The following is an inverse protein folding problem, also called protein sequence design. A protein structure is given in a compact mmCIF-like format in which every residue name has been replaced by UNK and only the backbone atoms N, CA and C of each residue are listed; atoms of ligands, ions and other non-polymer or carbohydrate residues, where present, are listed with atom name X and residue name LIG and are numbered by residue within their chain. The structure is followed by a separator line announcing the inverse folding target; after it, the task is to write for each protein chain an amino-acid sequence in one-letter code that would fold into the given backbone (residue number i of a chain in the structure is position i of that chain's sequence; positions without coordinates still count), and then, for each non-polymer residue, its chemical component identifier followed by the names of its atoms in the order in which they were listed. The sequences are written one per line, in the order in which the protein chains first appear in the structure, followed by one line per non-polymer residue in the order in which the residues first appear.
data_IF_561572231016
#
_entry.id   IF_561572231016
#
_cell.length_a   1.000
_cell.length_b   1.000
_cell.length_c   1.000
_cell.angle_alpha   90.00
_cell.angle_beta   90.00
_cell.angle_gamma   90.00
#
_symmetry.space_group_name_H-M   'P 1'
#
loop_
_entity.id
_entity.type
_entity.pdbx_description
1 polymer ?
#
# COMPACT_ATOMS: atom_id res chain seq x y z
N UNK A 1 -0.06 5.25 -11.86
CA UNK A 1 -0.89 4.54 -11.35
C UNK A 1 0.52 3.18 -11.46
N UNK A 2 0.74 2.69 -9.93
CA UNK A 2 2.17 1.93 -10.10
C UNK A 2 1.76 0.56 -10.08
N UNK A 3 0.77 -0.18 -9.47
CA UNK A 3 0.27 -0.81 -9.00
C UNK A 3 -1.38 -1.34 -9.04
N UNK A 4 -1.98 -1.81 -9.46
CA UNK A 4 -3.62 -2.22 -9.32
C UNK A 4 -4.02 -3.84 -9.67
N UNK A 5 -4.70 -4.19 -8.34
CA UNK A 5 -5.55 -5.62 -9.15
C UNK A 5 -6.45 -5.74 -9.48
N UNK A 6 -7.14 -4.33 -9.97
CA UNK A 6 -8.46 -4.43 -10.95
C UNK A 6 -8.20 -4.52 -12.28
N UNK A 7 -6.81 -4.14 -12.62
CA UNK A 7 -6.41 -4.46 -14.06
C UNK A 7 -5.93 -5.71 -14.33
N UNK A 8 -5.56 -6.27 -13.03
CA UNK A 8 -4.90 -7.61 -12.80
C UNK A 8 -6.48 -8.71 -13.31
N UNK A 9 -7.46 -8.06 -12.56
CA UNK A 9 -8.40 -9.06 -12.40
C UNK A 9 -8.76 -10.03 -11.68
N UNK A 10 -7.72 -9.98 -10.69
CA UNK A 10 -7.71 -11.13 -9.48
C UNK A 10 -7.55 -10.27 -8.44
N UNK A 11 -8.21 -10.39 -7.43
CA UNK A 11 -7.50 -10.14 -5.45
C UNK A 11 -6.54 -10.51 -5.43
N UNK A 12 -5.61 -9.02 -4.86
CA UNK A 12 -4.86 -9.98 -4.43
C UNK A 12 -4.70 -10.15 -2.91
N UNK A 13 -3.96 -11.24 -2.28
CA UNK A 13 -3.79 -11.38 -0.91
C UNK A 13 -2.73 -11.84 -0.49
N UNK A 14 -2.71 -10.97 0.78
CA UNK A 14 -1.56 -11.16 1.37
C UNK A 14 -1.76 -10.71 2.95
N UNK A 15 -0.23 -10.98 4.05
CA UNK A 15 -0.10 -10.96 5.29
C UNK A 15 -0.92 -9.71 5.51
N UNK A 16 -1.36 -9.09 6.66
CA UNK A 16 -0.88 -7.98 7.19
C UNK A 16 0.32 -7.20 8.16
N UNK A 17 0.79 -8.00 8.12
CA UNK A 17 1.98 -7.98 8.68
C UNK A 17 3.19 -7.52 7.72
N UNK A 18 2.94 -8.23 6.44
CA UNK A 18 3.78 -8.29 5.53
C UNK A 18 3.86 -7.20 3.95
N UNK A 19 2.89 -5.89 4.43
CA UNK A 19 2.49 -4.96 3.65
C UNK A 19 3.10 -3.72 4.29
N UNK A 20 3.06 -2.46 3.62
CA UNK A 20 3.75 -0.98 4.25
C UNK A 20 2.88 -0.91 5.68
N UNK A 21 3.66 -0.24 6.52
CA UNK A 21 3.19 0.35 7.59
C UNK A 21 1.33 0.66 7.68
N UNK A 22 1.50 1.98 6.83
CA UNK A 22 -0.04 2.09 6.22
C UNK A 22 -1.01 1.94 6.35
N UNK A 23 -0.84 0.23 5.44
CA UNK A 23 -1.95 -0.94 5.42
C UNK A 23 -1.96 -1.74 6.19
N UNK A 24 -0.86 -1.87 7.18
CA UNK A 24 -1.10 -2.49 8.53
C UNK A 24 -2.34 -1.65 9.55
N UNK A 25 -1.73 -0.49 9.76
CA UNK A 25 -2.53 0.12 10.56
C UNK A 25 -4.20 0.56 9.94
N UNK A 26 -3.92 0.61 8.81
CA UNK A 26 -5.78 0.92 7.75
C UNK A 26 -6.54 -0.27 8.40
N UNK A 27 -5.87 -1.22 7.58
CA UNK A 27 -6.49 -3.00 7.59
C UNK A 27 -7.09 -3.55 8.86
N UNK A 28 -6.13 -2.94 9.94
CA UNK A 28 -7.03 -3.40 11.27
C UNK A 28 -8.10 -2.43 11.51
N UNK A 29 -8.54 -1.30 11.00
CA UNK A 29 -9.88 -0.70 11.08
C UNK A 29 -10.41 -0.66 10.18
N UNK A 30 -10.58 -1.41 9.22
CA UNK A 30 -11.41 -1.98 8.05
C UNK A 30 -12.38 -3.30 8.35
N UNK A 31 -13.30 -3.05 8.11
CA UNK A 31 -14.46 -3.99 8.23
C UNK A 31 -14.58 -4.78 6.99
N UNK A 32 -14.89 -6.40 6.68
CA UNK A 32 -15.11 -6.91 5.55
C UNK A 32 -16.06 -6.21 5.03
N UNK A 33 -15.96 -5.81 3.45
CA UNK A 33 -16.63 -5.80 2.52
C UNK A 33 -16.31 -3.53 2.27
N UNK A 34 -15.79 -3.27 3.14
CA UNK A 34 -15.56 -1.74 2.89
C UNK A 34 -14.12 -1.47 1.94
N UNK A 35 -15.13 -0.53 1.43
CA UNK A 35 -13.61 0.21 0.76
C UNK A 35 -13.10 1.64 0.94
N UNK A 36 -11.85 1.76 1.18
CA UNK A 36 -11.35 3.04 1.32
C UNK A 36 -9.99 3.79 0.13
N UNK A 37 -10.35 5.03 0.42
CA UNK A 37 -9.53 5.48 -0.15
C UNK A 37 -8.11 5.80 0.82
N UNK A 38 -6.94 6.06 1.47
CA UNK A 38 -5.88 5.80 2.02
C UNK A 38 -4.80 6.66 1.35
N UNK A 39 -4.43 7.91 2.14
CA UNK A 39 -3.40 8.82 1.58
C UNK A 39 -2.65 8.98 2.36
N UNK A 40 -1.24 7.98 2.55
CA UNK A 40 -0.33 7.31 3.11
C UNK A 40 0.90 8.32 3.17
N UNK A 41 1.42 8.75 3.90
CA UNK A 41 2.91 9.69 4.20
C UNK A 41 4.43 8.43 4.00
N UNK A 42 5.19 8.87 2.80
CA UNK A 42 6.08 7.90 2.38
C UNK A 42 6.56 7.29 3.58
N UNK A 43 7.02 7.70 4.88
CA UNK A 43 7.87 7.18 5.89
C UNK A 43 6.45 6.30 6.31
N UNK A 44 5.30 5.59 6.55
CA UNK A 44 4.15 5.20 6.31
C UNK A 44 4.32 3.83 4.77
N UNK A 45 5.28 4.05 4.01
CA UNK A 45 4.97 3.86 2.56
C UNK A 45 6.44 2.79 2.71
N UNK A 46 7.39 3.46 1.75
CA UNK A 46 8.51 3.22 1.02
C UNK A 46 9.79 4.17 1.59
N UNK A 47 9.18 4.61 1.98
CA UNK A 47 10.66 6.21 2.18
C UNK A 47 11.20 6.78 1.30
N UNK A 48 12.62 6.44 1.70
CA UNK A 48 13.83 6.71 0.87
C UNK A 48 14.47 5.59 0.19
N UNK A 49 14.06 4.33 0.43
CA UNK A 49 13.52 2.89 0.25
C UNK A 49 13.10 2.67 -1.17
N UNK A 50 12.97 3.47 -2.13
CA UNK A 50 12.11 2.64 -3.64
C UNK A 50 12.33 1.53 -3.85
N UNK A 51 11.41 0.94 -3.86
CA UNK A 51 11.12 -0.68 -4.60
C UNK A 51 11.30 -0.98 -5.90
N UNK A 52 11.23 0.16 -6.34
CA UNK A 52 10.92 0.18 -7.99
C UNK A 52 11.11 1.63 -8.76
N UNK A 53 11.53 1.93 -9.83
CA UNK A 53 11.39 3.49 -10.38
C UNK A 53 10.47 3.71 -10.35
N UNK A 54 8.80 3.03 -10.34
CA UNK A 54 7.91 3.66 -10.88
C UNK A 54 7.32 4.28 -9.57
N UNK A 55 7.92 4.13 -8.37
CA UNK A 55 7.30 4.17 -6.62
C UNK A 55 9.15 5.35 -6.48
N UNK A 56 8.69 6.75 -6.69
CA UNK A 56 10.34 7.61 -6.26
C UNK A 56 10.50 7.87 -4.93
N UNK A 57 11.60 7.81 -4.84
CA UNK A 57 12.73 7.64 -3.54
C UNK A 57 11.61 9.17 -2.70
N UNK A 58 11.78 9.37 -1.59
CA UNK A 58 11.39 10.58 -1.04
C UNK A 58 13.37 11.14 -1.12
N UNK A 59 13.45 12.55 -1.50
CA UNK A 59 14.25 13.24 -1.67
C UNK A 59 14.28 13.77 0.01
N UNK A 60 15.96 13.96 0.34
CA UNK A 60 15.64 14.31 2.02
C UNK A 60 15.89 16.14 1.44
#
# INVERSE_FOLDING_TARGET
MFDSSVDRGEPATFGVSQVISGWTEALQLMSVGDKWRLYIHPDMAYGEASPTPAIPQTLP
#
